data_IF_907087700197
#
_entry.id   IF_907087700197
#
_cell.length_a   1.000
_cell.length_b   1.000
_cell.length_c   1.000
_cell.angle_alpha   90.00
_cell.angle_beta   90.00
_cell.angle_gamma   90.00
#
_symmetry.space_group_name_H-M   'P 1'
#
loop_
_entity.id
_entity.type
_entity.pdbx_description
1 polymer ?
#
# COMPACT_ATOMS: atom_id res chain seq x y z
N UNK A 1 4.16 -11.98 -18.84
CA UNK A 1 3.77 -10.80 -17.69
C UNK A 1 2.94 -11.30 -16.82
N UNK A 2 3.12 -11.55 -15.59
CA UNK A 2 2.49 -11.67 -14.26
C UNK A 2 2.00 -10.60 -13.56
N UNK A 3 0.81 -10.48 -13.42
CA UNK A 3 0.37 -9.24 -12.29
C UNK A 3 0.09 -9.80 -11.30
N UNK A 4 0.64 -9.20 -10.07
CA UNK A 4 0.30 -9.35 -8.58
C UNK A 4 -0.66 -8.38 -8.43
N UNK A 5 -1.54 -8.64 -7.44
CA UNK A 5 -2.80 -8.18 -6.78
C UNK A 5 -2.24 -7.67 -5.20
N UNK A 6 -2.14 -6.83 -4.69
CA UNK A 6 -1.92 -7.34 -3.12
C UNK A 6 -2.56 -6.27 -2.18
N UNK A 7 -3.60 -6.29 -1.61
CA UNK A 7 -4.32 -5.78 -0.46
C UNK A 7 -3.97 -5.60 0.97
N UNK A 8 -3.40 -4.19 0.88
CA UNK A 8 -2.98 -3.71 2.25
C UNK A 8 -4.10 -2.71 2.87
N UNK A 9 -3.78 -2.43 4.33
CA UNK A 9 -4.66 -1.88 5.01
C UNK A 9 -4.17 -0.66 5.99
N UNK A 10 -4.18 0.23 6.08
CA UNK A 10 -4.04 1.32 6.87
C UNK A 10 -3.30 0.94 8.02
N UNK A 11 -1.98 1.07 8.43
CA UNK A 11 -1.81 0.61 9.46
C UNK A 11 -1.47 1.51 10.79
N UNK A 12 -0.74 2.38 10.29
CA UNK A 12 -0.33 4.13 11.21
C UNK A 12 0.29 4.62 10.32
N UNK A 13 0.18 6.49 10.95
CA UNK A 13 0.42 7.30 10.22
C UNK A 13 1.84 7.91 10.84
N UNK A 14 2.86 8.56 9.83
CA UNK A 14 4.41 8.66 10.02
C UNK A 14 4.39 10.07 9.39
N UNK A 15 5.63 10.66 9.70
CA UNK A 15 5.97 11.89 9.57
C UNK A 15 6.00 11.91 8.37
N UNK A 16 5.13 12.19 7.28
CA UNK A 16 5.16 12.44 5.46
C UNK A 16 4.72 11.27 4.89
N UNK A 17 3.79 10.80 5.58
CA UNK A 17 3.63 9.32 4.76
C UNK A 17 2.26 8.65 5.76
N UNK A 18 1.49 7.51 5.31
CA UNK A 18 0.93 6.59 5.79
C UNK A 18 1.47 5.61 5.71
N UNK A 19 1.43 4.45 6.58
CA UNK A 19 1.92 3.04 6.54
C UNK A 19 0.80 2.19 5.69
N UNK A 20 0.33 1.56 5.05
CA UNK A 20 -0.28 0.71 4.80
C UNK A 20 0.30 -1.17 5.05
N UNK A 21 0.27 -2.36 5.47
CA UNK A 21 0.58 -3.20 5.63
C UNK A 21 -0.42 -4.67 5.19
N UNK A 22 0.21 -5.40 4.54
CA UNK A 22 -0.64 -6.77 4.17
C UNK A 22 -1.17 -7.77 4.95
N UNK A 23 -2.51 -8.26 5.51
CA UNK A 23 -2.97 -8.69 6.73
C UNK A 23 -2.21 -9.81 6.58
N UNK A 24 -1.44 -10.47 4.99
CA UNK A 24 -0.80 -12.40 4.90
C UNK A 24 0.57 -11.61 4.69
N UNK A 25 1.20 -12.04 6.17
CA UNK A 25 2.63 -12.02 5.95
C UNK A 25 3.74 -12.81 5.28
N UNK A 26 3.08 -13.31 4.53
CA UNK A 26 3.75 -14.12 3.10
C UNK A 26 3.38 -13.96 1.90
N UNK A 27 3.07 -12.26 1.52
CA UNK A 27 2.87 -11.50 0.80
C UNK A 27 4.12 -10.73 0.00
N UNK A 28 4.14 -10.95 -1.10
CA UNK A 28 5.41 -10.45 -1.88
C UNK A 28 5.59 -9.00 -1.51
N UNK A 29 4.53 -8.46 -1.07
CA UNK A 29 4.59 -7.32 -0.31
C UNK A 29 3.87 -7.19 0.68
N UNK A 30 4.60 -6.57 1.71
CA UNK A 30 3.72 -6.63 3.41
C UNK A 30 3.54 -5.60 4.20
N UNK A 31 4.59 -4.38 3.00
CA UNK A 31 4.36 -2.93 3.75
C UNK A 31 4.61 -1.93 2.81
N UNK A 32 4.08 -0.91 2.41
CA UNK A 32 3.85 0.15 1.86
C UNK A 32 3.55 1.39 2.48
N UNK A 33 4.67 2.54 2.39
CA UNK A 33 4.19 3.78 2.70
C UNK A 33 4.24 4.95 1.55
N UNK A 34 2.96 5.34 1.68
CA UNK A 34 2.50 6.12 0.62
C UNK A 34 2.28 7.39 1.07
N UNK A 35 2.85 8.85 0.21
CA UNK A 35 3.58 10.28 0.81
C UNK A 35 1.98 10.87 1.14
N UNK A 36 1.66 11.62 1.79
CA UNK A 36 0.68 12.25 2.44
C UNK A 36 0.40 12.97 1.16
N UNK A 37 0.99 13.60 0.65
CA UNK A 37 0.45 14.09 -0.54
C UNK A 37 0.02 13.53 -1.69
N UNK A 38 -0.12 12.52 -1.74
CA UNK A 38 -0.76 11.64 -2.87
C UNK A 38 -2.29 11.50 -2.42
N UNK A 39 -2.82 11.94 -1.12
CA UNK A 39 -3.90 12.11 -0.89
C UNK A 39 -4.26 13.75 -0.74
N UNK A 40 -4.46 14.43 -1.87
CA UNK A 40 -4.36 16.22 -1.41
C UNK A 40 -5.59 16.72 -0.79
N UNK A 41 -6.85 15.52 -0.86
CA UNK A 41 -7.87 16.19 -0.31
C UNK A 41 -8.00 15.83 1.80
N UNK A 42 -6.80 15.36 2.03
CA UNK A 42 -6.87 14.79 3.14
C UNK A 42 -7.86 13.69 3.19
N UNK A 43 -8.38 12.90 2.36
CA UNK A 43 -9.16 11.94 2.67
C UNK A 43 -7.77 10.36 2.18
N UNK A 44 -7.83 9.99 3.10
CA UNK A 44 -7.12 8.11 2.80
C UNK A 44 -7.73 7.18 2.91
N UNK A 45 -8.13 6.37 2.16
CA UNK A 45 -8.49 5.22 2.46
C UNK A 45 -8.21 4.41 3.41
N UNK A 46 -8.75 3.58 3.94
CA UNK A 46 -8.62 2.21 5.43
C UNK A 46 -7.58 1.00 4.64
N UNK A 47 -8.42 1.19 2.93
CA UNK A 47 -7.62 -0.09 2.93
C UNK A 47 -7.03 0.54 0.99
N UNK A 48 -5.99 -0.34 0.18
CA UNK A 48 -5.46 -0.14 -0.95
C UNK A 48 -5.44 -1.52 -1.61
N UNK A 49 -5.56 -1.38 -2.84
CA UNK A 49 -5.10 -2.69 -3.89
C UNK A 49 -3.96 -2.27 -4.81
N UNK A 50 -2.65 -3.21 -4.31
CA UNK A 50 -1.25 -2.53 -4.88
C UNK A 50 -1.57 -3.86 -6.06
N UNK A 51 -1.08 -3.25 -7.18
CA UNK A 51 -0.77 -3.82 -8.48
C UNK A 51 0.66 -3.99 -8.89
N UNK A 52 1.30 -4.85 -8.98
CA UNK A 52 2.73 -5.07 -9.41
C UNK A 52 2.40 -5.92 -10.67
N UNK A 53 3.16 -5.11 -12.13
CA UNK A 53 3.62 -5.96 -13.30
C UNK A 53 5.09 -6.43 -12.82
N UNK A 54 5.03 -7.94 -12.74
CA UNK A 54 6.60 -8.42 -12.24
C UNK A 54 7.48 -8.89 -14.01
N UNK A 55 8.40 -7.66 -14.03
CA UNK A 55 9.26 -8.07 -15.69
C UNK A 55 10.07 -9.49 -15.23
N UNK A 56 10.21 -10.57 -16.23
CA UNK A 56 11.26 -11.77 -16.11
C UNK A 56 12.08 -11.03 -16.89
#
# INVERSE_FOLDING_TARGET
>A
MKTISVTLEKSKETKGTYRFDSADPNAPITSLYVRKSAFSDGTVPKRIVLTVDEQE
#
